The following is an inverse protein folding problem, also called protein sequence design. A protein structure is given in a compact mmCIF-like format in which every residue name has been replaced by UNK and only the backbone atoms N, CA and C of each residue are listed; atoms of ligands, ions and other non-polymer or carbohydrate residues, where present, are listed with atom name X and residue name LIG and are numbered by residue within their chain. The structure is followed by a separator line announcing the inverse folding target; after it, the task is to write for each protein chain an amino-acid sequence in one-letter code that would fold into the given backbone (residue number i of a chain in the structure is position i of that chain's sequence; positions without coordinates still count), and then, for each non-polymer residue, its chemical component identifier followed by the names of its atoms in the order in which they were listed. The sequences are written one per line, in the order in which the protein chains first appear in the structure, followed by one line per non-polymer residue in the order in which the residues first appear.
data_IF_426169620929
#
_entry.id   IF_426169620929
#
_cell.length_a   1.000
_cell.length_b   1.000
_cell.length_c   1.000
_cell.angle_alpha   90.00
_cell.angle_beta   90.00
_cell.angle_gamma   90.00
#
_symmetry.space_group_name_H-M   'P 1'
#
loop_
_entity.id
_entity.type
_entity.pdbx_description
1 polymer ?
#
# COMPACT_ATOMS: atom_id res chain seq x y z
N UNK A 1 -6.04 -0.74 -9.12
CA UNK A 1 -7.83 0.38 -9.15
C UNK A 1 -8.17 0.54 -8.19
N UNK A 2 -8.10 0.11 -7.05
CA UNK A 2 -8.86 -0.06 -5.75
C UNK A 2 -8.05 1.53 -4.87
N UNK A 3 -7.11 1.42 -4.47
CA UNK A 3 -6.25 2.45 -4.08
C UNK A 3 -6.12 3.16 -4.58
N UNK A 4 -6.22 3.62 -6.06
CA UNK A 4 -6.59 4.83 -6.59
C UNK A 4 -8.06 5.39 -6.49
N UNK A 5 -9.04 4.68 -6.57
CA UNK A 5 -10.36 5.95 -5.35
C UNK A 5 -10.23 5.85 -4.29
N UNK A 6 -9.14 4.86 -3.47
CA UNK A 6 -9.29 5.21 -2.12
C UNK A 6 -8.61 6.61 -1.69
N UNK A 7 -7.72 7.00 -2.48
CA UNK A 7 -6.99 8.23 -2.44
C UNK A 7 -7.74 9.35 -2.89
N UNK A 8 -8.91 9.02 -4.10
CA UNK A 8 -9.76 10.07 -4.52
C UNK A 8 -10.54 10.22 -3.40
N UNK A 9 -11.21 9.24 -2.89
CA UNK A 9 -12.29 9.50 -1.57
C UNK A 9 -11.45 10.05 -0.41
N UNK A 10 -10.37 10.00 0.07
CA UNK A 10 -9.89 10.70 1.40
C UNK A 10 -9.78 9.97 2.39
N UNK A 11 -9.06 8.47 1.72
CA UNK A 11 -9.23 6.85 2.69
C UNK A 11 -7.92 7.11 2.92
N UNK A 12 -6.56 7.61 2.35
CA UNK A 12 -5.09 7.62 2.58
C UNK A 12 -4.60 7.85 1.70
N UNK A 13 -3.33 7.35 1.35
CA UNK A 13 -2.17 7.60 0.79
C UNK A 13 -1.87 6.40 -0.01
N UNK A 14 -1.15 6.29 -1.12
CA UNK A 14 -0.61 5.33 -1.40
C UNK A 14 1.13 5.20 -0.46
N UNK A 15 1.37 4.25 0.37
CA UNK A 15 2.80 4.38 0.51
C UNK A 15 3.65 3.75 -0.25
N UNK A 16 4.85 3.51 0.19
CA UNK A 16 6.22 3.29 -0.63
C UNK A 16 5.97 2.10 -0.55
N UNK A 17 5.79 1.07 0.15
CA UNK A 17 5.33 -0.38 -0.12
C UNK A 17 4.26 -0.65 -0.83
N UNK A 18 3.53 0.13 -2.18
CA UNK A 18 2.64 0.28 -3.11
C UNK A 18 0.90 0.03 -2.40
N UNK A 19 0.64 -0.37 -1.04
CA UNK A 19 -0.82 0.08 -0.17
C UNK A 19 -0.88 1.01 -0.17
N UNK A 20 -2.06 1.27 -0.07
CA UNK A 20 -3.02 2.19 0.78
C UNK A 20 -2.68 2.41 2.58
N UNK A 21 -2.30 3.40 2.73
CA UNK A 21 -2.29 3.58 3.95
C UNK A 21 -3.24 4.84 4.59
N UNK A 22 -3.60 3.56 5.10
CA UNK A 22 -5.11 4.78 6.33
C UNK A 22 -4.12 6.02 7.17
N UNK A 23 -4.26 7.28 7.71
CA UNK A 23 -4.04 7.56 8.65
C UNK A 23 -3.73 6.75 9.67
N UNK A 24 -5.25 6.30 10.42
CA UNK A 24 -6.13 5.66 11.47
C UNK A 24 -5.28 3.98 11.70
N UNK A 25 -5.48 3.35 10.57
CA UNK A 25 -5.55 1.82 10.33
C UNK A 25 -4.18 1.04 9.44
N UNK A 26 -3.67 2.29 9.09
CA UNK A 26 -2.10 1.67 7.90
C UNK A 26 -2.19 1.18 6.91
N UNK A 27 -1.93 0.13 6.42
CA UNK A 27 -2.11 -0.84 5.38
C UNK A 27 -2.96 -2.07 5.98
N UNK A 28 -3.58 -1.60 7.17
CA UNK A 28 -4.40 -2.44 7.60
C UNK A 28 -5.57 -3.19 7.42
N UNK A 29 -6.15 -2.64 5.80
CA UNK A 29 -7.32 -2.64 5.33
C UNK A 29 -7.16 -3.26 4.42
N UNK A 30 -8.85 -4.09 3.76
CA UNK A 30 -9.07 -4.55 2.53
C UNK A 30 -10.09 -3.79 2.02
N UNK A 31 -10.01 -3.51 1.03
CA UNK A 31 -10.91 -2.61 0.30
C UNK A 31 -11.54 -3.12 -1.10
N UNK A 32 -12.75 -3.00 -1.12
CA UNK A 32 -13.65 -3.11 -2.54
C UNK A 32 -14.07 -1.68 -2.95
N UNK A 33 -13.87 -2.20 -4.22
CA UNK A 33 -15.05 -0.52 -4.60
C UNK A 33 -16.14 -1.05 -5.63
N UNK A 34 -17.36 0.03 -5.40
CA UNK A 34 -18.55 -0.01 -6.05
C UNK A 34 -18.76 0.91 -7.13
N UNK A 35 -18.74 0.78 -7.99
CA UNK A 35 -19.39 1.55 -9.38
C UNK A 35 -20.52 1.70 -9.36
N UNK A 36 -21.22 3.40 -9.54
CA UNK A 36 -22.96 3.53 -9.20
C UNK A 36 -22.74 5.03 -10.25
N UNK A 37 -24.03 5.40 -10.70
CA UNK A 37 -24.23 6.55 -11.13
C UNK A 37 -25.13 7.59 -9.95
N UNK A 38 -25.59 6.89 -8.82
CA UNK A 38 -26.21 7.31 -7.19
C UNK A 38 -25.39 8.76 -7.38
N UNK A 39 -26.06 9.42 -7.74
CA UNK A 39 -25.79 10.69 -6.68
C UNK A 39 -24.71 11.03 -5.18
N UNK A 40 -23.83 10.92 -5.17
CA UNK A 40 -22.93 11.09 -4.23
C UNK A 40 -22.17 12.60 -3.90
N UNK A 41 -21.75 12.83 -2.97
CA UNK A 41 -20.77 14.32 -2.63
C UNK A 41 -19.46 13.12 -2.68
N UNK A 42 -18.78 14.31 -3.90
CA UNK A 42 -17.20 14.06 -4.10
C UNK A 42 -16.33 14.31 -2.73
N UNK A 43 -15.71 13.80 -2.08
CA UNK A 43 -14.32 13.71 -1.34
C UNK A 43 -13.97 15.00 -1.56
N UNK A 44 -13.82 16.58 -0.84
CA UNK A 44 -12.83 17.53 -1.38
C UNK A 44 -11.54 17.76 -1.18
N UNK A 45 -11.22 17.21 -0.24
CA UNK A 45 -9.49 16.56 0.08
C UNK A 45 -8.53 15.40 -0.27
N UNK A 46 -8.74 15.16 -1.29
CA UNK A 46 -7.95 13.84 -2.10
C UNK A 46 -6.62 14.00 -1.15
N UNK A 47 -5.89 12.54 -1.05
CA UNK A 47 -4.71 12.32 -1.20
C UNK A 47 -3.74 12.42 -2.66
N UNK A 48 -2.99 13.10 -2.66
CA UNK A 48 -2.86 13.53 -3.83
C UNK A 48 -0.88 13.04 -3.90
N UNK A 49 -0.63 12.61 -2.96
CA UNK A 49 0.94 12.42 -2.59
C UNK A 49 1.02 11.62 -1.23
N UNK A 50 2.41 11.18 -1.14
CA UNK A 50 2.47 9.89 0.08
C UNK A 50 3.19 11.00 1.29
N UNK A 51 2.24 10.51 2.25
CA UNK A 51 2.69 11.01 3.85
C UNK A 51 3.77 9.96 4.56
N UNK A 52 4.76 9.18 3.72
CA UNK A 52 5.74 8.19 4.01
C UNK A 52 6.89 9.13 4.74
N UNK A 53 7.28 10.22 3.83
CA UNK A 53 8.32 11.03 3.93
C UNK A 53 9.58 10.47 3.82
N UNK A 54 10.61 10.55 5.11
CA UNK A 54 11.88 9.76 5.20
C UNK A 54 11.57 8.08 5.86
N UNK A 55 10.32 7.75 6.12
CA UNK A 55 10.24 6.60 6.82
C UNK A 55 11.01 5.38 5.54
N UNK A 56 11.34 4.29 5.99
CA UNK A 56 11.97 3.45 5.24
C UNK A 56 12.08 2.05 5.59
N UNK A 57 10.80 1.89 6.44
CA UNK A 57 10.60 0.54 7.90
C UNK A 57 9.93 -0.28 6.74
N UNK A 58 9.05 -0.50 5.93
CA UNK A 58 8.91 -1.20 4.98
C UNK A 58 9.41 -1.66 3.61
N UNK A 59 10.34 -1.05 3.23
CA UNK A 59 12.30 -1.34 3.04
C UNK A 59 12.92 -2.26 3.34
N UNK A 60 13.13 -1.97 4.37
CA UNK A 60 13.93 -2.52 5.21
C UNK A 60 13.49 -4.09 6.09
N UNK A 61 12.13 -4.44 5.67
CA UNK A 61 11.69 -5.29 6.03
C UNK A 61 11.47 -6.36 4.91
N UNK A 62 11.50 -5.90 3.59
CA UNK A 62 10.82 -6.36 2.35
C UNK A 62 12.50 -8.10 2.14
N UNK A 63 11.14 -8.75 2.40
CA UNK A 63 12.71 -9.81 1.97
C UNK A 63 13.04 -10.62 1.01
N UNK A 64 12.27 -9.57 -0.25
CA UNK A 64 12.60 -9.26 -1.61
C UNK A 64 13.44 -8.34 -2.12
N UNK A 65 13.46 -7.21 -1.39
CA UNK A 65 13.96 -5.83 -2.10
C UNK A 65 13.06 -5.13 -3.06
N UNK A 66 11.78 -5.85 -3.16
CA UNK A 66 10.98 -5.05 -3.99
C UNK A 66 10.45 -3.86 -3.91
N UNK A 67 10.84 -2.94 -2.81
CA UNK A 67 10.11 -1.74 -2.34
C UNK A 67 11.44 -0.60 -2.92
N UNK A 68 11.02 0.29 -3.83
CA UNK A 68 12.13 1.45 -4.24
C UNK A 68 12.41 2.58 -3.22
N UNK A 69 12.60 2.53 -2.02
CA UNK A 69 12.08 3.63 -1.18
C UNK A 69 11.53 4.81 -1.84
N UNK A 70 10.88 5.26 -3.27
CA UNK A 70 10.25 5.97 -3.66
C UNK A 70 8.94 6.64 -2.39
N UNK A 71 8.36 7.90 -2.70
CA UNK A 71 7.38 8.32 -2.51
C UNK A 71 6.62 8.71 -3.58
N UNK A 72 5.27 7.93 -3.61
CA UNK A 72 4.29 7.80 -4.39
C UNK A 72 3.61 9.65 -4.92
N UNK A 73 3.83 10.07 -5.74
CA UNK A 73 2.31 11.37 -6.23
C UNK A 73 1.98 10.65 -7.47
N UNK A 74 0.28 11.26 -6.98
CA UNK A 74 -0.64 11.25 -8.27
C UNK A 74 -0.01 10.94 -9.64
N UNK A 75 -0.54 10.25 -10.14
CA UNK A 75 0.12 9.89 -11.74
C UNK A 75 0.89 8.84 -12.11
N UNK A 76 1.89 8.61 -10.94
CA UNK A 76 2.88 7.59 -10.67
C UNK A 76 2.07 6.09 -11.02
N UNK A 77 2.90 5.43 -11.82
CA UNK A 77 2.91 3.90 -11.90
C UNK A 77 3.08 3.13 -10.58
N UNK A 78 2.92 1.86 -10.45
CA UNK A 78 3.26 0.67 -9.42
C UNK A 78 4.99 0.79 -9.42
N UNK A 79 5.12 0.42 -10.73
CA UNK A 79 6.71 0.35 -11.10
C UNK A 79 7.25 1.63 -10.70
N UNK A 80 7.56 2.73 -10.61
CA UNK A 80 7.82 3.41 -10.46
C UNK A 80 8.24 3.10 -8.52
N UNK A 81 7.66 2.55 -7.66
CA UNK A 81 8.03 2.48 -5.87
C UNK A 81 7.98 0.99 -5.62
N UNK A 82 7.45 0.59 -6.47
CA UNK A 82 7.59 -1.21 -5.91
C UNK A 82 7.78 -2.10 -7.11
N UNK A 83 8.44 -3.40 -7.11
CA UNK A 83 8.93 -4.21 -8.00
C UNK A 83 7.90 -5.35 -7.99
N UNK A 84 6.70 -5.34 -8.43
CA UNK A 84 5.36 -6.89 -8.31
C UNK A 84 5.74 -8.02 -9.04
N UNK A 85 6.81 -8.08 -9.71
CA UNK A 85 7.44 -9.64 -9.64
C UNK A 85 8.00 -9.77 -8.99
N UNK A 86 9.27 -9.10 -8.61
CA UNK A 86 10.19 -9.85 -7.09
C UNK A 86 9.24 -9.88 -6.12
N UNK A 87 8.26 -9.14 -5.60
CA UNK A 87 6.66 -9.32 -4.90
C UNK A 87 6.22 -10.83 -4.99
N UNK A 88 5.95 -11.02 -6.46
CA UNK A 88 5.28 -12.39 -6.29
C UNK A 88 5.77 -13.84 -6.35
N UNK A 89 7.46 -13.55 -7.04
CA UNK A 89 7.83 -14.24 -6.92
C UNK A 89 8.93 -14.92 -5.50
N UNK A 90 8.44 -13.99 -4.77
CA UNK A 90 8.95 -14.22 -3.00
C UNK A 90 7.62 -15.11 -2.44
N UNK A 91 6.54 -14.93 -3.10
CA UNK A 91 4.92 -15.08 -2.77
C UNK A 91 5.42 -16.66 -2.97
N UNK A 92 5.54 -17.01 -4.12
CA UNK A 92 5.63 -18.14 -4.49
C UNK A 92 6.58 -19.21 -4.26
N UNK A 93 7.77 -18.37 -3.48
CA UNK A 93 8.58 -19.47 -2.88
C UNK A 93 8.24 -19.81 -1.35
N UNK A 94 6.91 -18.65 -1.03
CA UNK A 94 6.40 -18.87 0.45
C UNK A 94 5.20 -19.95 -0.17
N UNK A 95 4.70 -20.10 -1.38
CA UNK A 95 4.24 -21.53 -1.36
C UNK A 95 4.95 -22.69 -1.19
N UNK A 96 6.15 -22.51 -1.83
CA UNK A 96 7.14 -23.98 -2.05
C UNK A 96 7.49 -24.24 -0.73
N UNK A 97 8.16 -23.25 0.09
CA UNK A 97 8.83 -23.57 1.40
C UNK A 97 7.67 -23.45 2.58
N UNK A 98 6.17 -23.03 2.63
CA UNK A 98 5.36 -23.02 4.32
C UNK A 98 3.95 -23.48 3.65
N UNK A 99 3.91 -23.56 2.15
CA UNK A 99 2.47 -24.18 1.89
C UNK A 99 1.33 -23.27 2.18
N UNK A 100 1.90 -21.68 1.57
CA UNK A 100 1.23 -20.39 1.90
C UNK A 100 1.36 -19.19 1.23
N UNK A 101 0.56 -18.84 0.22
CA UNK A 101 0.68 -17.84 -0.45
C UNK A 101 0.67 -16.41 0.59
N UNK A 102 1.43 -16.14 1.46
CA UNK A 102 1.57 -15.20 2.35
C UNK A 102 2.92 -14.07 2.33
N UNK A 103 3.23 -13.35 2.90
CA UNK A 103 4.09 -12.53 3.15
C UNK A 103 3.89 -11.34 4.34
N UNK A 104 3.32 -10.20 4.14
CA UNK A 104 2.72 -9.45 4.41
C UNK A 104 4.00 -8.76 5.25
N UNK A 105 4.77 -8.64 5.64
CA UNK A 105 6.30 -8.06 6.00
C UNK A 105 5.75 -6.15 6.08
N UNK A 106 5.55 -5.52 4.85
CA UNK A 106 5.68 -4.39 4.98
C UNK A 106 4.29 -3.87 5.63
N UNK A 107 3.12 -5.00 5.44
CA UNK A 107 2.08 -4.06 6.75
C UNK A 107 2.26 -4.35 7.84
N UNK A 108 3.00 -5.38 8.11
CA UNK A 108 3.95 -5.23 10.01
C UNK A 108 4.49 -4.21 10.38
N UNK A 109 5.02 -3.98 9.42
CA UNK A 109 6.53 -3.41 9.85
C UNK A 109 6.20 -1.76 9.65
N UNK A 110 4.75 -1.22 8.81
CA UNK A 110 4.84 -0.40 9.04
C UNK A 110 4.21 0.71 9.83
N UNK A 111 4.85 1.88 10.71
CA UNK A 111 4.32 2.79 11.99
C UNK A 111 2.93 2.55 12.03
N UNK A 112 2.22 3.67 10.96
CA UNK A 112 0.86 4.09 11.26
C UNK A 112 -0.08 2.52 11.24
N UNK A 113 -0.84 3.09 12.36
CA UNK A 113 -2.21 1.99 12.66
C UNK A 113 -1.77 0.67 13.58
N UNK A 114 -0.74 0.46 13.86
CA UNK A 114 -0.20 -0.29 14.45
C UNK A 114 -0.39 -0.06 16.21
N UNK A 115 -0.57 -1.38 16.85
CA UNK A 115 -0.76 -0.59 18.28
C UNK A 115 0.23 -0.06 18.86
N UNK A 116 -0.40 1.22 19.32
CA UNK A 116 0.45 1.64 20.23
C UNK A 116 1.54 1.09 21.39
N UNK A 117 2.72 0.27 21.15
CA UNK A 117 3.15 -0.54 22.05
C UNK A 117 3.15 0.27 23.60
#
# INVERSE_FOLDING_TARGET
PHKTAATCAGLGWIGKSGLLVNPLYGPRLSWATVLTDAPLEVCRTPYIESKCGNCSRCVNACPSSAIRDVNWKRGETAEAFIDTGACADYMTYTVRAFRKYICGMCILACPLGGKKR
#
